data_IF_048435815827
#
_entry.id   IF_048435815827
#
_cell.length_a   1.000
_cell.length_b   1.000
_cell.length_c   1.000
_cell.angle_alpha   90.00
_cell.angle_beta   90.00
_cell.angle_gamma   90.00
#
_symmetry.space_group_name_H-M   'P 1'
#
loop_
_entity.id
_entity.type
_entity.pdbx_description
1 polymer ?
#
# COMPACT_ATOMS: atom_id res chain seq x y z
N UNK A 1 -28.46 -2.16 -12.26
CA UNK A 1 -27.04 -1.64 -11.39
C UNK A 1 -26.31 -2.75 -11.32
N UNK A 2 -25.16 -3.94 -11.67
CA UNK A 2 -24.66 -5.16 -11.06
C UNK A 2 -24.02 -4.49 -9.84
N UNK A 3 -23.61 -5.45 -9.01
CA UNK A 3 -23.23 -5.07 -8.00
C UNK A 3 -21.53 -4.96 -7.55
N UNK A 4 -20.71 -5.07 -8.60
CA UNK A 4 -19.70 -4.79 -9.44
C UNK A 4 -19.61 -3.01 -9.69
N UNK A 5 -20.77 -2.76 -10.05
CA UNK A 5 -20.34 -0.74 -10.12
C UNK A 5 -20.15 -0.46 -8.69
N UNK A 6 -21.11 -0.92 -7.86
CA UNK A 6 -21.44 -0.55 -6.66
C UNK A 6 -19.74 -0.76 -5.75
N UNK A 7 -18.62 -1.62 -5.94
CA UNK A 7 -18.08 -1.63 -5.04
C UNK A 7 -16.67 -1.26 -5.73
N UNK A 8 -16.54 -0.81 -7.21
CA UNK A 8 -15.65 0.24 -7.97
C UNK A 8 -16.15 1.56 -7.72
N UNK A 9 -16.65 2.18 -7.19
CA UNK A 9 -17.45 3.72 -6.89
C UNK A 9 -17.38 3.83 -4.98
N UNK A 10 -17.12 2.61 -4.33
CA UNK A 10 -16.40 2.75 -3.06
C UNK A 10 -14.89 2.77 -3.02
N UNK A 11 -14.26 1.78 -3.73
CA UNK A 11 -13.15 1.32 -3.77
C UNK A 11 -12.17 2.91 -4.41
N UNK A 12 -13.16 3.84 -5.35
CA UNK A 12 -12.84 5.05 -5.71
C UNK A 12 -12.88 5.78 -4.79
N UNK A 13 -13.68 6.46 -4.23
CA UNK A 13 -13.61 7.31 -2.55
C UNK A 13 -12.78 6.63 -1.61
N UNK A 14 -12.97 5.72 -1.18
CA UNK A 14 -11.53 5.77 -0.80
C UNK A 14 -9.93 6.01 -0.42
N UNK A 15 -9.84 5.62 -1.84
CA UNK A 15 -8.41 5.80 -2.70
C UNK A 15 -8.53 7.40 -2.79
N UNK A 16 -9.55 8.13 -3.04
CA UNK A 16 -9.36 9.71 -3.11
C UNK A 16 -8.61 9.89 -1.75
N UNK A 17 -10.04 9.54 -0.58
CA UNK A 17 -9.89 10.48 0.70
C UNK A 17 -8.37 9.65 1.52
N UNK A 18 -7.97 8.69 0.75
CA UNK A 18 -6.94 7.86 1.05
C UNK A 18 -5.43 9.17 0.49
N UNK A 19 -5.45 9.44 -0.52
CA UNK A 19 -4.64 9.92 -1.17
C UNK A 19 -4.36 11.63 -0.76
N UNK A 20 -5.89 12.00 -0.15
CA UNK A 20 -6.23 13.48 -0.21
C UNK A 20 -5.27 13.60 1.85
N UNK A 21 -5.08 12.62 2.26
CA UNK A 21 -4.68 12.57 3.22
C UNK A 21 -3.05 12.27 3.61
N UNK A 22 -2.21 12.33 2.71
CA UNK A 22 -1.16 11.71 2.58
C UNK A 22 -0.53 10.42 2.81
N UNK A 23 -1.92 9.53 2.28
CA UNK A 23 -1.84 7.89 2.79
C UNK A 23 -1.15 7.14 2.05
N UNK A 24 -0.22 7.58 1.09
CA UNK A 24 0.87 6.99 0.41
C UNK A 24 2.12 7.90 0.58
N UNK A 25 3.18 6.88 1.03
CA UNK A 25 4.52 7.22 0.96
C UNK A 25 5.17 6.81 -0.40
N UNK A 26 6.63 7.16 -0.82
CA UNK A 26 7.28 6.01 -1.53
C UNK A 26 8.62 5.60 -0.69
N UNK A 27 8.53 4.58 -1.17
CA UNK A 27 9.88 3.61 -0.45
C UNK A 27 10.53 3.24 -2.05
N UNK A 28 11.96 3.03 -1.72
CA UNK A 28 13.10 3.04 -2.53
C UNK A 28 13.76 1.26 -2.72
N UNK A 29 13.55 0.77 -3.63
CA UNK A 29 14.28 -0.67 -3.58
C UNK A 29 15.63 -0.80 -4.66
N UNK A 30 16.40 -1.10 -3.90
CA UNK A 30 17.65 -1.16 -4.75
C UNK A 30 17.93 -1.93 -5.83
N UNK A 31 18.33 -1.82 -7.00
CA UNK A 31 18.41 -2.43 -7.85
C UNK A 31 20.05 -2.68 -8.20
N UNK A 32 20.43 -3.88 -8.12
CA UNK A 32 21.58 -4.39 -8.32
C UNK A 32 22.43 -5.08 -8.80
N UNK A 33 23.56 -4.58 -9.31
CA UNK A 33 24.17 -5.31 -10.34
C UNK A 33 23.99 -6.95 -10.27
N UNK A 34 24.19 -7.48 -10.90
CA UNK A 34 24.48 -8.82 -10.96
C UNK A 34 25.65 -9.56 -10.56
N UNK A 35 26.76 -8.97 -11.03
CA UNK A 35 28.05 -9.68 -11.22
C UNK A 35 28.81 -8.55 -10.11
N UNK A 36 28.68 -7.42 -10.20
CA UNK A 36 29.48 -6.77 -9.09
C UNK A 36 29.48 -6.21 -7.85
N UNK A 37 27.38 -7.03 -7.38
CA UNK A 37 26.77 -6.77 -5.88
C UNK A 37 26.66 -5.35 -6.06
N UNK A 38 27.26 -4.30 -7.07
CA UNK A 38 26.90 -2.70 -6.81
C UNK A 38 25.34 -2.10 -7.01
N UNK A 39 25.38 -1.54 -5.97
CA UNK A 39 23.86 -0.78 -6.72
C UNK A 39 23.96 0.09 -7.52
N UNK A 40 23.07 -0.21 -8.74
CA UNK A 40 22.68 0.34 -9.85
C UNK A 40 21.85 1.44 -10.00
N UNK A 41 20.98 1.44 -9.24
CA UNK A 41 20.31 2.74 -9.07
C UNK A 41 18.61 2.09 -7.94
N UNK A 42 17.76 2.72 -8.16
CA UNK A 42 16.84 2.55 -7.03
C UNK A 42 15.66 2.32 -7.82
N UNK A 43 14.21 1.51 -7.69
CA UNK A 43 12.84 1.61 -7.83
C UNK A 43 12.12 2.24 -6.57
N UNK A 44 11.11 3.38 -7.57
CA UNK A 44 10.50 4.02 -6.03
C UNK A 44 8.85 3.17 -6.51
N UNK A 45 8.59 2.72 -5.12
CA UNK A 45 7.57 1.91 -5.14
C UNK A 45 6.69 2.95 -4.53
N UNK A 46 5.11 3.26 -4.38
CA UNK A 46 4.22 3.96 -4.05
C UNK A 46 3.66 2.63 -2.64
N UNK A 47 3.62 3.06 -1.52
CA UNK A 47 2.82 2.33 -0.48
C UNK A 47 2.03 2.87 0.46
N UNK A 48 0.82 2.03 0.55
CA UNK A 48 -0.34 2.97 1.79
C UNK A 48 0.70 3.38 3.26
N UNK A 49 0.50 4.27 3.76
CA UNK A 49 1.01 4.48 5.24
C UNK A 49 0.06 4.24 6.15
N UNK A 50 -0.17 2.56 6.98
CA UNK A 50 -0.77 2.16 8.11
C UNK A 50 -1.40 3.59 8.85
N UNK A 51 -2.39 3.50 8.60
CA UNK A 51 -3.50 4.47 10.20
C UNK A 51 -2.51 4.77 11.36
N UNK A 52 -1.73 5.20 12.25
CA UNK A 52 -1.07 5.13 13.06
C UNK A 52 -1.50 4.05 14.34
N UNK A 53 -0.73 2.78 13.96
CA UNK A 53 -0.64 1.78 14.99
C UNK A 53 -1.42 1.88 16.16
N UNK A 54 -2.89 2.66 16.42
CA UNK A 54 -4.19 1.87 17.52
C UNK A 54 -5.30 1.47 16.32
N UNK A 55 -4.74 1.30 15.09
CA UNK A 55 -6.51 0.59 14.50
C UNK A 55 -5.56 -0.77 13.77
N UNK A 56 -4.68 -0.92 13.52
CA UNK A 56 -3.99 -2.26 12.78
C UNK A 56 -4.42 -3.57 13.14
N UNK A 57 -4.00 -3.66 14.82
CA UNK A 57 -4.12 -5.01 15.38
C UNK A 57 -6.10 -5.09 15.02
N UNK A 58 -6.97 -4.16 15.43
CA UNK A 58 -8.07 -4.56 14.84
C UNK A 58 -8.82 -5.06 13.34
N UNK A 59 -8.06 -4.54 11.96
CA UNK A 59 -8.44 -5.09 10.97
C UNK A 59 -7.91 -6.43 11.05
N UNK A 60 -6.18 -6.64 11.12
CA UNK A 60 -6.04 -8.04 10.69
C UNK A 60 -5.90 -8.66 11.66
N UNK A 61 -6.54 -8.24 12.88
CA UNK A 61 -7.30 -9.60 13.70
C UNK A 61 -8.22 -10.31 13.51
N UNK A 62 -8.33 -10.54 12.49
CA UNK A 62 -9.42 -11.48 11.81
C UNK A 62 -8.59 -12.86 11.57
N UNK A 63 -7.25 -12.96 11.47
CA UNK A 63 -6.35 -14.05 10.90
C UNK A 63 -5.49 -14.73 11.63
N UNK A 64 -6.08 -14.85 12.95
CA UNK A 64 -4.65 -15.91 13.70
C UNK A 64 -5.53 -17.16 13.74
N UNK A 65 -4.12 -17.85 12.58
CA UNK A 65 -4.56 -19.15 12.40
C UNK A 65 -3.89 -19.75 13.56
N UNK A 66 -4.54 -20.25 14.91
CA UNK A 66 -4.72 -21.46 15.71
C UNK A 66 -4.01 -22.62 14.84
#
# INVERSE_FOLDING_TARGET
MSGATILEIFLSCALEEFLRRNGVKTVFQPVVDFFGAKIWGYEALSRGVPPSSTTWWSWTGRNRWD
#
